data_IF_553990912913
#
_entry.id   IF_553990912913
#
_cell.length_a   1.000
_cell.length_b   1.000
_cell.length_c   1.000
_cell.angle_alpha   90.00
_cell.angle_beta   90.00
_cell.angle_gamma   90.00
#
_symmetry.space_group_name_H-M   'P 1'
#
loop_
_entity.id
_entity.type
_entity.pdbx_description
1 polymer ?
#
# COMPACT_ATOMS: atom_id res chain seq x y z
N UNK A 1 -26.61 60.80 -44.59
CA UNK A 1 -25.40 60.12 -44.47
C UNK A 1 -25.04 59.69 -43.39
N UNK A 2 -23.98 58.11 -43.79
CA UNK A 2 -23.73 57.12 -42.74
C UNK A 2 -22.73 57.33 -41.61
N UNK A 3 -22.90 56.23 -40.51
CA UNK A 3 -22.03 56.19 -39.23
C UNK A 3 -21.69 57.44 -38.38
N UNK A 4 -22.36 56.53 -37.43
CA UNK A 4 -22.17 57.18 -35.91
C UNK A 4 -22.82 55.99 -35.10
N UNK A 5 -22.52 54.69 -35.30
CA UNK A 5 -22.92 53.64 -34.29
C UNK A 5 -21.53 52.70 -33.92
N UNK A 6 -20.13 52.69 -33.85
CA UNK A 6 -19.21 51.90 -33.90
C UNK A 6 -18.05 52.29 -33.52
N UNK A 7 -18.43 52.24 -32.19
CA UNK A 7 -17.20 52.49 -30.84
C UNK A 7 -17.15 51.87 -29.73
N UNK A 8 -18.81 51.25 -29.76
CA UNK A 8 -19.06 51.00 -27.93
C UNK A 8 -19.02 49.13 -28.25
N UNK A 9 -19.02 48.71 -29.55
CA UNK A 9 -18.96 47.65 -29.58
C UNK A 9 -17.33 46.38 -29.83
N UNK A 10 -16.81 47.53 -29.84
CA UNK A 10 -15.49 47.02 -30.58
C UNK A 10 -14.52 46.88 -29.28
N UNK A 11 -15.11 47.51 -27.64
CA UNK A 11 -13.93 47.60 -26.93
C UNK A 11 -14.34 46.45 -26.13
N UNK A 12 -15.52 45.66 -25.94
CA UNK A 12 -16.15 44.18 -25.34
C UNK A 12 -15.88 42.96 -26.33
N UNK A 13 -15.48 43.30 -27.39
CA UNK A 13 -14.67 42.10 -28.06
C UNK A 13 -13.39 41.91 -27.72
N UNK A 14 -12.33 42.71 -27.58
CA UNK A 14 -11.11 42.75 -27.63
C UNK A 14 -10.70 42.01 -25.93
N UNK A 15 -11.54 42.73 -24.80
CA UNK A 15 -11.92 42.42 -23.71
C UNK A 15 -11.81 40.87 -23.26
N UNK A 16 -12.76 40.44 -24.12
CA UNK A 16 -13.58 39.25 -24.10
C UNK A 16 -12.15 37.93 -24.87
N UNK A 17 -11.75 38.58 -25.65
CA UNK A 17 -10.73 37.37 -26.67
C UNK A 17 -9.34 37.65 -26.05
N UNK A 18 -8.85 38.77 -25.11
CA UNK A 18 -7.67 38.66 -24.24
C UNK A 18 -8.03 38.08 -22.84
N UNK A 19 -9.11 38.06 -22.14
CA UNK A 19 -9.55 37.38 -21.14
C UNK A 19 -9.62 35.49 -21.33
N UNK A 20 -9.72 35.46 -22.34
CA UNK A 20 -9.63 33.93 -22.94
C UNK A 20 -8.15 33.44 -23.48
N UNK A 21 -7.41 34.35 -23.84
CA UNK A 21 -5.98 34.25 -24.35
C UNK A 21 -5.18 33.92 -22.71
N UNK A 22 -5.20 34.75 -21.96
CA UNK A 22 -4.85 34.01 -20.48
C UNK A 22 -4.72 32.60 -19.73
N UNK A 23 -6.42 32.35 -20.26
CA UNK A 23 -6.67 31.27 -19.66
C UNK A 23 -6.34 29.82 -20.41
N UNK A 24 -5.59 29.85 -21.72
CA UNK A 24 -4.77 28.91 -22.28
C UNK A 24 -4.08 28.23 -21.55
N UNK A 25 -3.54 29.33 -20.97
CA UNK A 25 -1.78 29.17 -20.20
C UNK A 25 -2.22 28.52 -18.80
N UNK A 26 -3.44 28.31 -18.09
CA UNK A 26 -3.41 27.82 -16.79
C UNK A 26 -3.77 26.39 -16.63
N UNK A 27 -3.04 26.51 -15.87
CA UNK A 27 -3.67 24.70 -15.02
C UNK A 27 -4.32 24.70 -13.99
N UNK A 28 -4.95 23.73 -13.42
CA UNK A 28 -5.03 22.70 -12.20
C UNK A 28 -4.01 21.85 -11.63
N UNK A 29 -3.03 22.37 -10.89
CA UNK A 29 -2.44 21.63 -10.52
C UNK A 29 -3.01 20.87 -8.67
N UNK A 30 -3.31 19.32 -9.32
CA UNK A 30 -4.06 18.19 -7.87
C UNK A 30 -2.84 18.03 -7.45
N UNK A 31 -1.97 18.49 -7.20
CA UNK A 31 -0.93 17.83 -6.12
C UNK A 31 0.29 16.72 -6.88
N UNK A 32 0.50 15.71 -5.98
CA UNK A 32 0.97 14.53 -6.38
C UNK A 32 -0.16 13.65 -6.65
N UNK A 33 -0.15 13.25 -8.05
CA UNK A 33 -0.51 12.45 -9.10
C UNK A 33 -0.87 10.82 -9.00
N UNK A 34 0.37 10.26 -8.02
CA UNK A 34 -0.04 8.86 -7.37
C UNK A 34 -1.33 9.20 -6.08
N UNK A 35 -2.49 7.95 -6.94
CA UNK A 35 -3.81 8.12 -6.46
C UNK A 35 -3.77 7.89 -4.69
N UNK A 36 -3.12 7.91 -4.04
CA UNK A 36 -4.14 7.79 -2.50
C UNK A 36 -2.74 9.40 -2.17
N UNK A 37 -1.94 9.86 -2.57
CA UNK A 37 -1.67 11.06 -2.14
C UNK A 37 -2.14 12.17 -2.66
N UNK A 38 -3.05 12.43 -3.70
CA UNK A 38 -4.18 13.49 -4.05
C UNK A 38 -4.73 13.65 -3.22
N UNK A 39 -5.17 13.18 -2.14
CA UNK A 39 -6.45 13.78 -1.28
C UNK A 39 -5.19 14.66 -0.17
N UNK A 40 -4.37 14.66 -0.23
CA UNK A 40 -3.63 14.88 1.10
C UNK A 40 -2.80 16.08 0.57
N UNK A 41 -3.25 16.92 -0.30
CA UNK A 41 -2.37 17.84 -1.19
C UNK A 41 -3.25 19.16 -1.33
N UNK A 42 -3.24 20.75 -1.22
CA UNK A 42 -4.25 21.45 -1.53
C UNK A 42 -4.06 21.86 -3.05
N UNK A 43 -5.18 21.61 -3.45
CA UNK A 43 -5.37 21.91 -5.26
C UNK A 43 -4.71 23.64 -5.50
N UNK A 44 -4.40 24.09 -6.20
CA UNK A 44 -3.29 25.24 -7.05
C UNK A 44 -3.90 25.37 -8.25
N UNK A 45 -3.85 26.41 -8.60
CA UNK A 45 -4.04 27.36 -9.81
C UNK A 45 -2.50 27.78 -10.34
N UNK A 46 -1.70 27.36 -11.81
CA UNK A 46 -0.35 27.76 -12.08
C UNK A 46 -0.46 27.90 -13.65
N UNK A 47 0.39 28.48 -13.96
CA UNK A 47 0.86 28.83 -15.18
C UNK A 47 1.31 27.68 -16.01
N UNK A 48 1.20 26.95 -16.80
CA UNK A 48 1.34 25.69 -17.18
C UNK A 48 2.92 25.82 -17.86
N UNK A 49 2.92 26.72 -18.76
CA UNK A 49 4.65 27.04 -18.75
C UNK A 49 5.83 27.27 -18.18
N UNK A 50 5.29 27.58 -16.96
CA UNK A 50 6.58 27.95 -15.61
C UNK A 50 6.26 27.34 -14.66
N UNK A 51 4.99 26.70 -14.20
CA UNK A 51 4.54 26.24 -13.00
C UNK A 51 4.36 27.53 -11.96
N UNK A 52 4.14 28.78 -11.73
CA UNK A 52 3.98 29.50 -11.66
C UNK A 52 2.55 29.43 -10.52
N UNK A 53 2.44 29.63 -9.17
CA UNK A 53 0.82 30.01 -8.97
C UNK A 53 0.55 30.96 -9.25
N UNK A 54 -0.76 30.94 -9.30
CA UNK A 54 -1.17 32.63 -10.32
C UNK A 54 -3.02 32.19 -9.35
N UNK A 55 -2.66 33.23 -8.54
CA UNK A 55 -4.24 34.06 -7.34
C UNK A 55 -5.03 34.10 -8.69
N UNK A 56 -6.38 33.66 -8.49
CA UNK A 56 -7.73 33.94 -9.39
C UNK A 56 -8.42 34.86 -8.18
N UNK A 57 -9.20 36.05 -8.56
CA UNK A 57 -10.08 36.74 -7.94
C UNK A 57 -11.37 35.33 -8.04
N UNK A 58 -12.01 36.17 -6.99
CA UNK A 58 -13.41 35.02 -6.47
C UNK A 58 -14.48 35.14 -8.36
N UNK A 59 -14.81 34.13 -8.66
CA UNK A 59 -15.01 34.02 -9.94
C UNK A 59 -15.85 32.45 -10.26
N UNK A 60 -16.39 32.42 -11.54
CA UNK A 60 -16.24 31.01 -12.33
C UNK A 60 -14.96 31.10 -13.50
N UNK A 61 -14.59 29.95 -13.97
CA UNK A 61 -13.68 29.97 -14.85
C UNK A 61 -13.63 28.73 -15.18
N UNK A 62 -13.80 28.59 -16.43
CA UNK A 62 -14.03 27.78 -17.44
C UNK A 62 -12.80 26.83 -18.53
N UNK A 63 -11.99 26.47 -18.83
CA UNK A 63 -10.85 26.14 -20.09
C UNK A 63 -10.77 25.37 -20.43
N UNK A 64 -9.53 25.07 -21.35
CA UNK A 64 -9.39 23.34 -21.79
C UNK A 64 -7.82 24.28 -22.48
N UNK A 65 -6.38 23.10 -22.21
CA UNK A 65 -5.81 23.24 -22.31
C UNK A 65 -5.30 21.76 -22.97
N UNK A 66 -4.25 21.42 -23.30
CA UNK A 66 -3.59 19.97 -24.35
C UNK A 66 -4.10 19.18 -23.60
N UNK A 67 -3.83 19.27 -21.60
CA UNK A 67 -4.24 18.09 -20.44
C UNK A 67 -5.10 17.56 -19.85
N UNK A 68 -5.86 19.38 -19.90
CA UNK A 68 -6.79 19.56 -18.82
C UNK A 68 -7.79 20.51 -19.53
N UNK A 69 -8.93 19.93 -19.22
CA UNK A 69 -10.30 20.34 -19.47
C UNK A 69 -11.00 20.91 -17.91
N UNK A 70 -11.38 21.99 -17.52
CA UNK A 70 -11.19 22.48 -16.31
C UNK A 70 -12.52 23.60 -16.07
N UNK A 71 -13.34 23.39 -15.21
CA UNK A 71 -14.53 24.57 -14.82
C UNK A 71 -14.71 24.41 -13.46
N UNK A 72 -14.38 25.46 -12.69
CA UNK A 72 -13.85 25.47 -11.54
C UNK A 72 -14.57 26.99 -11.02
N UNK A 73 -14.79 27.53 -9.44
CA UNK A 73 -15.31 28.34 -9.27
C UNK A 73 -14.37 29.05 -7.84
N UNK A 74 -14.00 30.14 -7.85
CA UNK A 74 -13.24 30.68 -6.68
C UNK A 74 -14.31 31.07 -5.79
N UNK A 75 -14.65 30.77 -3.93
CA UNK A 75 -15.21 31.77 -3.07
C UNK A 75 -14.63 31.95 -2.19
N UNK A 76 -13.57 32.85 -1.86
CA UNK A 76 -13.05 33.17 -0.75
C UNK A 76 -12.26 32.83 -0.98
N UNK A 77 -11.69 32.49 -1.89
CA UNK A 77 -9.56 32.22 -2.69
C UNK A 77 -9.76 30.81 -2.46
N UNK A 78 -10.99 29.98 -2.39
CA UNK A 78 -11.13 28.98 -2.13
C UNK A 78 -11.60 28.38 -3.30
N UNK A 79 -11.02 27.27 -3.96
CA UNK A 79 -11.14 26.25 -5.17
C UNK A 79 -12.35 25.29 -5.36
N UNK A 80 -13.46 25.54 -6.23
CA UNK A 80 -14.57 24.27 -6.05
C UNK A 80 -14.84 24.05 -7.74
N UNK A 81 -15.33 22.55 -8.04
CA UNK A 81 -15.67 22.70 -9.13
C UNK A 81 -14.95 21.64 -10.08
N UNK A 82 -15.02 20.78 -11.31
CA UNK A 82 -14.40 19.31 -11.60
C UNK A 82 -13.36 19.85 -13.16
N UNK A 83 -12.53 18.99 -12.87
CA UNK A 83 -10.95 19.00 -13.31
C UNK A 83 -10.90 17.41 -14.36
N UNK A 84 -10.70 17.43 -15.62
CA UNK A 84 -10.65 16.59 -16.74
C UNK A 84 -9.14 16.23 -17.23
N UNK A 85 -8.77 15.23 -16.94
CA UNK A 85 -7.22 15.17 -17.08
C UNK A 85 -7.18 14.09 -18.49
N UNK A 86 -6.58 14.58 -19.35
CA UNK A 86 -6.61 13.05 -20.45
C UNK A 86 -4.82 13.31 -20.88
N UNK A 87 -4.04 11.77 -20.40
CA UNK A 87 -3.02 11.60 -20.05
C UNK A 87 -2.84 11.15 -22.16
N UNK A 88 -1.81 11.59 -22.76
CA UNK A 88 -2.02 11.32 -24.12
C UNK A 88 -1.45 10.22 -24.89
N UNK A 89 -0.14 10.04 -23.47
CA UNK A 89 0.69 9.14 -23.82
C UNK A 89 0.73 7.27 -23.80
N UNK A 90 -0.43 6.99 -22.58
CA UNK A 90 -0.54 5.94 -22.36
C UNK A 90 -2.31 5.17 -22.46
N UNK A 91 -2.56 4.94 -23.71
CA UNK A 91 -4.32 4.95 -24.00
C UNK A 91 -4.68 5.73 -23.48
N UNK A 92 -6.18 6.11 -23.74
CA UNK A 92 -7.02 7.25 -23.38
C UNK A 92 -7.37 6.82 -22.07
N UNK A 93 -6.33 7.18 -21.19
CA UNK A 93 -6.45 7.63 -19.78
C UNK A 93 -7.07 8.81 -19.44
N UNK A 94 -8.51 8.70 -18.72
CA UNK A 94 -9.06 9.96 -18.37
C UNK A 94 -9.22 10.45 -16.91
N UNK A 95 -8.93 10.92 -16.31
CA UNK A 95 -9.03 10.89 -14.87
C UNK A 95 -9.86 12.53 -14.21
N UNK A 96 -10.87 12.13 -13.80
CA UNK A 96 -12.06 13.23 -13.21
C UNK A 96 -11.98 13.65 -11.91
N UNK A 97 -11.68 14.68 -11.46
CA UNK A 97 -11.90 14.89 -10.07
C UNK A 97 -12.70 15.91 -9.46
N UNK A 98 -13.39 15.83 -8.87
CA UNK A 98 -14.34 17.06 -7.70
C UNK A 98 -13.83 17.51 -6.83
N UNK A 99 -13.71 18.81 -6.80
CA UNK A 99 -12.38 19.84 -6.00
C UNK A 99 -13.88 20.57 -4.98
N UNK A 100 -13.45 20.81 -4.22
CA UNK A 100 -14.06 21.44 -2.79
C UNK A 100 -13.48 21.63 -1.64
N UNK A 101 -13.46 23.12 -0.86
CA UNK A 101 -12.49 23.85 -0.63
C UNK A 101 -11.03 23.51 -0.55
N UNK A 102 -10.39 23.97 -1.95
CA UNK A 102 -9.62 23.54 -2.79
C UNK A 102 -8.74 22.20 -2.17
N UNK A 103 -9.45 21.24 -1.70
CA UNK A 103 -8.60 19.89 -1.27
C UNK A 103 -9.67 19.04 -3.16
N UNK A 104 -9.07 18.05 -3.36
CA UNK A 104 -9.69 17.09 -4.43
C UNK A 104 -10.95 15.74 -3.24
N UNK A 105 -11.79 15.96 -3.22
CA UNK A 105 -12.81 15.09 -2.90
C UNK A 105 -12.96 13.64 -3.06
N UNK A 106 -13.22 13.82 -4.64
CA UNK A 106 -13.55 12.39 -5.82
C UNK A 106 -12.27 12.35 -6.46
N UNK A 107 -12.14 11.51 -7.02
CA UNK A 107 -11.93 10.88 -8.31
C UNK A 107 -12.29 9.72 -9.18
N UNK A 108 -12.06 9.58 -10.59
CA UNK A 108 -12.68 8.37 -10.67
C UNK A 108 -11.55 8.39 -12.39
N UNK A 109 -11.36 7.54 -12.62
CA UNK A 109 -10.39 7.30 -13.71
C UNK A 109 -10.79 5.84 -14.19
N UNK A 110 -11.01 7.01 -15.67
CA UNK A 110 -10.91 5.95 -16.93
C UNK A 110 -9.66 5.24 -17.60
N UNK A 111 -9.81 4.04 -18.19
CA UNK A 111 -8.77 3.59 -19.37
C UNK A 111 -9.56 3.19 -20.86
N UNK A 112 -9.59 3.35 -21.50
CA UNK A 112 -10.04 3.00 -22.94
C UNK A 112 -11.63 3.20 -23.04
N UNK A 113 -12.17 3.51 -21.86
CA UNK A 113 -13.75 3.97 -21.11
C UNK A 113 -14.11 2.82 -20.31
N UNK A 114 -13.19 2.01 -19.76
CA UNK A 114 -13.29 1.27 -18.29
C UNK A 114 -13.22 1.72 -17.27
N UNK A 115 -14.16 1.47 -16.17
CA UNK A 115 -13.99 2.44 -15.11
C UNK A 115 -12.39 1.31 -14.48
N UNK A 116 -11.52 2.16 -13.81
CA UNK A 116 -10.51 1.37 -13.29
C UNK A 116 -10.22 2.17 -12.19
N UNK A 117 -10.33 3.12 -11.81
CA UNK A 117 -10.33 3.03 -9.87
C UNK A 117 -11.58 4.35 -9.72
N UNK A 118 -11.93 4.43 -8.43
CA UNK A 118 -12.51 5.37 -7.60
C UNK A 118 -11.62 6.11 -6.58
N UNK A 119 -12.00 6.81 -6.41
CA UNK A 119 -11.74 7.00 -4.86
C UNK A 119 -12.26 8.45 -4.21
N UNK A 120 -12.49 8.71 -3.14
CA UNK A 120 -13.20 9.73 -1.87
C UNK A 120 -12.60 10.11 -0.65
N UNK A 121 -12.98 11.12 -0.73
CA UNK A 121 -12.54 11.49 1.24
C UNK A 121 -13.36 12.17 2.00
N UNK A 122 -13.59 11.72 3.05
CA UNK A 122 -13.98 12.80 4.17
C UNK A 122 -13.41 13.42 4.81
N UNK A 123 -13.57 14.19 6.04
CA UNK A 123 -12.54 14.80 6.67
C UNK A 123 -11.18 13.86 6.97
N UNK A 124 -11.91 13.00 7.67
CA UNK A 124 -10.37 11.96 8.36
C UNK A 124 -9.82 11.04 7.61
N UNK A 125 -10.33 11.11 6.50
CA UNK A 125 -9.97 9.23 5.60
C UNK A 125 -10.07 10.01 4.32
N UNK A 126 -9.31 8.92 3.17
CA UNK A 126 -9.25 8.94 2.14
C UNK A 126 -9.69 7.57 2.19
N UNK A 127 -10.42 7.02 0.64
CA UNK A 127 -10.67 5.74 0.53
C UNK A 127 -10.43 5.66 -1.38
N UNK A 128 -10.50 4.34 -1.33
CA UNK A 128 -10.37 4.10 -2.75
C UNK A 128 -10.88 2.53 -3.23
N UNK A 129 -11.04 2.71 -4.62
CA UNK A 129 -11.47 1.20 -5.28
C UNK A 129 -10.69 1.08 -6.64
N UNK A 130 -10.06 -0.06 -6.68
CA UNK A 130 -9.03 -0.24 -8.23
C UNK A 130 -9.98 -1.86 -8.97
N UNK A 131 -10.24 -1.19 -9.74
CA UNK A 131 -11.01 -2.45 -10.77
C UNK A 131 -9.75 -3.23 -11.85
N UNK A 132 -10.19 -4.52 -12.09
CA UNK A 132 -9.47 -5.32 -13.39
C UNK A 132 -10.38 -4.01 -14.45
N UNK A 133 -8.78 -4.14 -16.10
CA UNK A 133 -9.97 -3.15 -17.10
C UNK A 133 -10.37 -4.22 -17.85
N UNK A 134 -11.76 -5.03 -17.15
CA UNK A 134 -12.91 -5.95 -17.74
C UNK A 134 -14.32 -4.80 -17.69
N UNK A 135 -15.17 -5.18 -18.13
CA UNK A 135 -16.83 -4.87 -18.38
C UNK A 135 -17.30 -4.74 -17.16
N UNK A 136 -16.96 -6.48 -16.34
CA UNK A 136 -17.41 -6.83 -15.27
C UNK A 136 -17.11 -5.60 -13.97
N UNK A 137 -15.99 -4.72 -13.70
CA UNK A 137 -15.71 -3.93 -12.66
C UNK A 137 -15.37 -5.26 -11.49
N UNK A 138 -14.74 -5.85 -12.53
CA UNK A 138 -13.87 -7.00 -11.12
C UNK A 138 -13.06 -6.48 -9.92
N UNK A 139 -13.59 -6.69 -9.09
CA UNK A 139 -12.41 -5.52 -7.68
C UNK A 139 -11.28 -6.17 -7.96
N UNK A 140 -9.99 -5.25 -8.05
CA UNK A 140 -8.42 -5.76 -7.70
C UNK A 140 -8.11 -5.32 -6.64
N UNK A 141 -8.53 -3.51 -6.30
CA UNK A 141 -7.93 -3.58 -4.51
C UNK A 141 -9.20 -2.22 -4.12
N UNK A 142 -8.57 -2.32 -3.05
CA UNK A 142 -9.48 -1.80 -2.17
C UNK A 142 -8.76 -0.92 -0.84
N UNK A 143 -9.58 0.18 -0.29
CA UNK A 143 -8.89 0.46 0.99
C UNK A 143 -9.09 1.88 1.61
N UNK A 144 -8.82 2.22 2.42
CA UNK A 144 -8.54 3.42 3.24
C UNK A 144 -6.95 4.08 3.77
N UNK A 145 -6.79 5.24 3.99
CA UNK A 145 -5.79 5.85 3.87
C UNK A 145 -6.20 7.32 5.25
N UNK A 146 -5.38 7.69 6.46
CA UNK A 146 -5.83 8.26 7.35
C UNK A 146 -5.26 9.54 6.95
N UNK A 147 -6.12 10.83 6.68
CA UNK A 147 -5.68 12.35 6.70
C UNK A 147 -5.95 13.11 7.72
N UNK A 148 -5.58 12.27 8.98
CA UNK A 148 -5.23 13.03 10.44
C UNK A 148 -3.85 12.79 10.52
N UNK A 149 -3.67 14.61 10.50
CA UNK A 149 -1.93 14.75 10.37
C UNK A 149 -1.51 14.47 11.81
N UNK A 150 -2.20 14.36 12.99
CA UNK A 150 -1.57 13.84 14.47
C UNK A 150 -1.76 12.10 14.68
N UNK A 151 -2.59 11.91 13.57
CA UNK A 151 -2.53 10.36 14.08
C UNK A 151 -2.42 9.74 12.66
N UNK A 152 -1.39 8.74 12.15
CA UNK A 152 -1.08 8.06 10.78
C UNK A 152 -1.50 8.46 10.11
N UNK A 153 -1.10 9.48 9.66
CA UNK A 153 -1.18 10.24 7.88
C UNK A 153 -0.62 9.44 7.14
N UNK A 154 -1.02 9.60 6.02
CA UNK A 154 -0.90 8.56 4.99
C UNK A 154 -0.27 6.95 4.94
N UNK A 155 -1.17 6.68 6.01
CA UNK A 155 -1.19 5.27 6.46
C UNK A 155 -2.62 4.93 6.34
N UNK A 156 -3.10 2.78 6.63
CA UNK A 156 -4.19 2.65 6.78
C UNK A 156 -4.26 1.24 5.97
N UNK A 157 -5.33 0.99 5.69
CA UNK A 157 -5.47 -0.42 5.46
C UNK A 157 -6.32 -0.83 3.77
N UNK A 158 -4.95 -1.32 3.43
CA UNK A 158 -5.85 -2.18 1.59
C UNK A 158 -5.65 -3.34 2.09
N UNK A 159 -6.61 -4.23 0.78
CA UNK A 159 -7.05 -5.53 0.74
C UNK A 159 -6.98 -5.46 -1.47
N UNK A 160 -6.34 -6.58 -1.47
CA UNK A 160 -6.12 -6.76 -2.98
C UNK A 160 -7.05 -8.21 -2.94
N UNK A 161 -7.27 -8.40 -4.50
CA UNK A 161 -8.25 -9.55 -4.36
C UNK A 161 -7.53 -10.57 -5.86
N UNK A 162 -7.58 -11.58 -6.18
CA UNK A 162 -6.97 -12.25 -7.10
C UNK A 162 -8.54 -11.92 -8.63
N UNK A 163 -8.49 -12.19 -9.48
CA UNK A 163 -9.72 -11.97 -10.38
C UNK A 163 -11.11 -12.89 -10.44
N UNK A 164 -10.95 -13.73 -9.72
CA UNK A 164 -11.81 -14.85 -9.12
C UNK A 164 -12.82 -14.26 -7.51
N UNK A 165 -12.00 -12.75 -7.73
CA UNK A 165 -12.54 -12.55 -6.36
C UNK A 165 -12.25 -12.89 -5.07
N UNK A 166 -11.43 -13.88 -5.04
CA UNK A 166 -10.88 -14.37 -3.85
C UNK A 166 -9.83 -13.32 -2.92
N UNK A 167 -9.67 -12.48 -1.46
CA UNK A 167 -9.10 -12.05 -0.81
C UNK A 167 -7.41 -12.92 -1.52
N UNK A 168 -6.88 -12.39 -1.63
CA UNK A 168 -5.12 -12.03 -1.66
C UNK A 168 -4.43 -11.34 -0.99
N UNK A 169 -4.11 -10.34 -0.09
CA UNK A 169 -3.57 -9.87 0.64
C UNK A 169 -4.45 -8.59 1.03
N UNK A 170 -4.01 -8.52 2.05
CA UNK A 170 -4.38 -7.12 3.62
C UNK A 170 -2.93 -6.55 3.68
N UNK A 171 -2.96 -5.26 3.32
CA UNK A 171 -1.65 -4.57 4.33
C UNK A 171 -2.29 -3.31 4.93
N UNK A 172 -2.24 -3.61 6.70
CA UNK A 172 -2.46 -3.20 7.62
C UNK A 172 -1.08 -2.36 8.02
N UNK A 173 -0.95 -0.69 7.40
CA UNK A 173 0.20 0.29 7.51
C UNK A 173 0.01 1.25 8.78
N UNK A 174 -1.27 0.78 9.79
CA UNK A 174 -1.30 1.17 10.84
C UNK A 174 -1.06 0.28 11.74
N UNK A 175 -0.95 -0.64 11.86
CA UNK A 175 0.08 -1.65 12.82
C UNK A 175 1.27 -2.31 12.05
N UNK A 176 1.47 -1.95 11.07
CA UNK A 176 2.44 -2.31 10.56
C UNK A 176 2.67 -4.10 10.02
N UNK A 177 1.11 -4.27 10.03
CA UNK A 177 1.26 -6.29 9.71
C UNK A 177 0.69 -6.30 8.37
N UNK A 178 1.09 -7.27 8.03
CA UNK A 178 0.83 -7.82 6.36
C UNK A 178 0.47 -9.71 6.00
N UNK A 179 -0.99 -9.34 5.53
CA UNK A 179 -1.80 -10.86 5.57
C UNK A 179 -1.37 -11.27 4.26
N UNK A 180 -1.16 -12.23 3.87
CA UNK A 180 -1.10 -12.97 2.53
C UNK A 180 -1.77 -14.16 2.21
N UNK A 181 -2.76 -14.57 1.20
CA UNK A 181 -3.45 -15.51 1.47
C UNK A 181 -3.32 -16.60 -0.12
N UNK A 182 -3.65 -17.84 -0.35
CA UNK A 182 -4.02 -18.47 -1.18
C UNK A 182 -5.15 -18.46 -2.03
N UNK A 183 -5.13 -18.84 -3.28
CA UNK A 183 -6.36 -18.54 -4.03
C UNK A 183 -7.88 -18.98 -3.36
N UNK A 184 -7.49 -20.65 -2.53
CA UNK A 184 -8.57 -20.66 -1.79
C UNK A 184 -9.12 -20.37 -0.47
N UNK A 185 -8.58 -18.76 -0.31
CA UNK A 185 -8.99 -18.15 0.83
C UNK A 185 -8.22 -18.79 2.46
N UNK A 186 -7.34 -19.12 2.29
CA UNK A 186 -6.85 -19.87 3.80
C UNK A 186 -5.54 -18.87 3.35
N UNK A 187 -4.90 -18.65 5.30
CA UNK A 187 -3.71 -17.37 4.97
C UNK A 187 -2.78 -18.21 4.52
N UNK A 188 -2.00 -17.79 4.42
CA UNK A 188 -0.76 -18.03 3.58
C UNK A 188 0.77 -17.74 4.63
N UNK A 189 0.63 -16.24 4.89
CA UNK A 189 1.43 -15.56 5.76
C UNK A 189 1.01 -14.44 6.24
N UNK A 190 1.61 -14.01 8.00
CA UNK A 190 0.95 -12.91 8.57
C UNK A 190 2.48 -12.58 9.08
N UNK A 191 2.95 -11.58 8.51
CA UNK A 191 4.14 -10.86 8.87
C UNK A 191 3.96 -9.21 9.41
N UNK A 192 4.90 -8.93 10.52
CA UNK A 192 4.55 -7.49 11.20
C UNK A 192 6.30 -7.35 12.10
N UNK A 193 6.42 -6.47 13.27
CA UNK A 193 7.33 -6.14 13.71
C UNK A 193 7.49 -7.37 14.56
N UNK A 194 7.00 -7.83 15.32
CA UNK A 194 7.35 -9.10 16.39
C UNK A 194 6.40 -10.22 15.78
N UNK A 195 6.09 -10.59 14.70
CA UNK A 195 5.07 -11.60 14.20
C UNK A 195 5.53 -12.10 12.70
N UNK A 196 5.79 -13.27 12.46
CA UNK A 196 6.15 -14.11 11.05
C UNK A 196 5.00 -15.25 11.75
N UNK A 197 4.51 -15.47 10.96
CA UNK A 197 3.63 -16.95 10.70
C UNK A 197 3.17 -17.13 8.90
N UNK A 198 3.69 -18.50 9.16
CA UNK A 198 3.46 -19.01 7.84
C UNK A 198 2.02 -20.03 7.89
N UNK A 199 1.49 -20.81 7.26
CA UNK A 199 0.46 -21.69 7.30
C UNK A 199 0.35 -22.31 5.47
N UNK A 200 0.01 -23.78 6.05
CA UNK A 200 -0.10 -24.05 4.67
C UNK A 200 -1.27 -24.28 4.00
N UNK A 201 -1.30 -24.82 2.60
CA UNK A 201 -2.53 -24.60 1.98
C UNK A 201 -4.04 -25.21 2.26
N UNK A 202 -3.72 -25.73 3.21
CA UNK A 202 -4.57 -26.51 3.95
C UNK A 202 -5.33 -25.42 5.43
N UNK A 203 -4.77 -24.77 5.55
CA UNK A 203 -5.02 -23.67 6.82
C UNK A 203 -4.05 -23.37 8.11
N UNK A 204 -3.81 -25.02 8.01
CA UNK A 204 -2.53 -25.77 9.25
C UNK A 204 -1.08 -24.34 9.68
N UNK A 205 -1.75 -23.66 10.77
CA UNK A 205 0.19 -23.05 11.13
C UNK A 205 0.96 -23.86 10.90
N UNK A 206 2.01 -23.95 9.81
CA UNK A 206 3.35 -24.50 9.93
C UNK A 206 4.08 -23.78 10.58
N UNK A 207 4.35 -22.83 10.67
CA UNK A 207 5.80 -22.02 11.55
C UNK A 207 4.92 -20.41 12.36
N UNK A 208 5.79 -20.19 13.31
CA UNK A 208 5.45 -19.28 14.20
C UNK A 208 6.58 -18.60 14.99
N UNK A 209 7.46 -17.31 14.57
CA UNK A 209 8.36 -16.56 14.99
C UNK A 209 7.47 -15.28 15.58
N UNK A 210 7.64 -15.16 17.00
CA UNK A 210 7.96 -14.24 18.03
C UNK A 210 8.64 -13.83 18.85
N UNK A 211 8.70 -12.94 19.91
CA UNK A 211 9.63 -12.47 20.85
C UNK A 211 8.78 -12.17 22.06
N UNK A 212 9.05 -13.09 23.22
CA UNK A 212 8.43 -13.28 24.73
C UNK A 212 9.53 -12.99 25.75
N UNK A 213 9.65 -12.44 26.55
CA UNK A 213 10.49 -12.11 27.34
C UNK A 213 12.16 -11.71 26.76
N UNK A 214 12.20 -11.17 25.67
CA UNK A 214 13.15 -10.54 25.17
C UNK A 214 13.80 -11.79 24.27
N UNK A 215 13.17 -12.71 24.04
CA UNK A 215 13.94 -14.14 23.68
C UNK A 215 12.68 -14.20 22.73
N UNK A 216 13.40 -14.47 21.48
CA UNK A 216 12.71 -14.65 20.05
C UNK A 216 12.87 -16.14 19.73
N UNK A 217 11.69 -16.54 19.73
CA UNK A 217 11.24 -18.22 19.75
C UNK A 217 10.85 -18.22 17.70
N UNK A 218 11.33 -19.40 17.69
CA UNK A 218 10.92 -20.04 15.97
C UNK A 218 10.01 -21.50 16.71
N UNK A 219 8.30 -21.87 16.53
CA UNK A 219 7.91 -22.70 16.47
C UNK A 219 8.01 -23.34 15.20
N UNK A 220 7.56 -24.46 15.08
CA UNK A 220 7.44 -25.43 13.73
C UNK A 220 6.26 -25.95 14.30
N UNK A 221 5.14 -26.26 13.23
CA UNK A 221 3.77 -27.13 13.73
C UNK A 221 3.97 -27.90 12.43
N UNK A 222 3.10 -29.24 12.87
CA UNK A 222 2.83 -30.26 12.23
C UNK A 222 1.65 -30.40 12.40
N UNK A 223 0.63 -30.28 11.49
CA UNK A 223 -0.80 -31.16 11.30
C UNK A 223 -1.56 -29.67 12.50
N UNK A 224 -0.82 -28.61 12.42
CA UNK A 224 -1.69 -27.54 13.32
C UNK A 224 -1.49 -28.54 14.91
N UNK A 225 -0.20 -29.01 15.61
CA UNK A 225 -0.07 -29.46 16.79
C UNK A 225 1.64 -28.78 16.58
N UNK A 226 2.16 -28.17 17.82
CA UNK A 226 3.25 -27.94 17.62
C UNK A 226 4.25 -29.21 18.37
N UNK A 227 5.54 -29.07 16.72
CA UNK A 227 6.27 -30.14 16.53
C UNK A 227 7.82 -29.75 17.39
N UNK A 228 8.54 -28.52 17.07
CA UNK A 228 9.61 -28.33 17.68
C UNK A 228 9.23 -26.60 17.63
N UNK A 229 10.41 -26.25 19.00
CA UNK A 229 10.48 -24.80 19.10
C UNK A 229 12.13 -24.53 19.55
N UNK A 230 12.27 -23.52 18.71
CA UNK A 230 14.20 -23.17 18.69
C UNK A 230 13.71 -21.71 18.91
N UNK A 231 15.41 -21.34 20.12
CA UNK A 231 15.42 -20.35 20.58
C UNK A 231 17.37 -20.22 21.18
N UNK A 232 17.33 -18.84 21.88
CA UNK A 232 18.29 -18.67 22.50
C UNK A 232 18.04 -18.14 23.73
N UNK A 233 19.02 -19.02 24.87
CA UNK A 233 18.58 -18.71 26.34
C UNK A 233 19.30 -17.57 26.91
N UNK A 234 19.12 -17.01 27.97
CA UNK A 234 20.01 -15.84 28.47
C UNK A 234 21.20 -16.21 28.32
N UNK A 235 21.78 -17.23 28.92
CA UNK A 235 23.21 -17.98 28.28
C UNK A 235 23.42 -17.68 27.13
N UNK A 236 22.93 -17.04 26.26
CA UNK A 236 23.17 -17.38 24.62
C UNK A 236 23.39 -19.12 24.30
N UNK A 237 23.43 -19.68 24.61
CA UNK A 237 22.97 -21.43 24.16
C UNK A 237 21.63 -21.43 23.14
N UNK A 238 21.94 -22.15 21.97
CA UNK A 238 21.14 -22.17 21.32
C UNK A 238 20.22 -23.44 21.70
N UNK A 239 19.09 -23.83 21.88
CA UNK A 239 18.29 -24.38 21.99
C UNK A 239 16.96 -24.76 21.36
N UNK A 240 16.84 -26.04 21.34
CA UNK A 240 15.55 -26.90 20.74
C UNK A 240 14.72 -27.96 21.88
N UNK A 241 13.66 -27.61 21.52
CA UNK A 241 12.62 -28.19 22.25
C UNK A 241 12.08 -29.10 21.00
N UNK A 242 11.41 -30.70 21.88
CA UNK A 242 11.01 -31.34 20.52
C UNK A 242 9.43 -31.36 21.30
N UNK A 243 8.32 -31.74 20.29
CA UNK A 243 6.81 -32.02 20.93
C UNK A 243 6.43 -33.54 19.82
N UNK A 244 6.11 -34.33 20.20
CA UNK A 244 5.25 -34.97 19.63
C UNK A 244 3.11 -35.13 19.93
N UNK A 245 2.36 -34.82 18.87
CA UNK A 245 1.79 -34.16 19.20
C UNK A 245 1.13 -32.77 20.33
N UNK A 246 2.31 -32.46 20.21
CA UNK A 246 2.06 -31.03 20.61
C UNK A 246 2.33 -31.02 22.60
N UNK A 247 2.81 -32.41 22.85
CA UNK A 247 3.16 -32.80 24.35
C UNK A 247 4.92 -33.00 24.62
N UNK A 248 5.33 -32.22 25.03
CA UNK A 248 7.09 -31.73 25.18
C UNK A 248 7.27 -33.10 25.70
N UNK A 249 8.81 -33.52 24.98
CA UNK A 249 9.37 -34.64 25.01
C UNK A 249 10.63 -34.90 25.26
N UNK A 250 11.23 -33.81 24.62
CA UNK A 250 13.13 -33.40 24.79
C UNK A 250 13.67 -32.26 25.09
N UNK A 251 14.43 -31.94 25.43
CA UNK A 251 15.25 -30.61 24.56
C UNK A 251 16.67 -31.08 24.76
N UNK A 252 16.99 -30.14 23.38
CA UNK A 252 18.44 -30.23 23.66
C UNK A 252 18.96 -28.44 23.53
N UNK A 253 20.66 -28.78 24.04
CA UNK A 253 20.95 -27.31 24.11
C UNK A 253 22.03 -27.39 23.82
N UNK A 254 22.88 -26.50 22.76
CA UNK A 254 24.37 -26.14 22.55
C UNK A 254 24.85 -25.65 23.38
N UNK A 255 25.80 -26.37 23.93
CA UNK A 255 27.12 -25.06 24.83
C UNK A 255 28.04 -25.35 24.42
N UNK A 256 29.03 -24.57 25.13
CA UNK A 256 30.80 -24.24 24.47
C UNK A 256 31.05 -25.24 25.91
N UNK A 257 31.81 -26.24 25.79
CA UNK A 257 32.24 -26.95 27.04
C UNK A 257 33.68 -26.93 27.03
N UNK A 258 34.67 -26.86 27.78
CA UNK A 258 36.10 -26.95 27.97
C UNK A 258 36.71 -26.81 25.96
N UNK A 259 36.00 -25.37 25.49
CA UNK A 259 36.30 -24.85 24.03
C UNK A 259 35.79 -25.39 22.62
N UNK A 260 35.35 -26.88 23.41
CA UNK A 260 34.50 -27.58 22.15
C UNK A 260 32.85 -27.19 22.01
N UNK A 261 31.69 -27.52 21.37
CA UNK A 261 30.37 -26.97 21.07
C UNK A 261 29.99 -28.60 21.35
N UNK A 262 29.19 -28.89 22.11
CA UNK A 262 28.34 -29.99 22.57
C UNK A 262 26.61 -29.48 22.56
N UNK A 263 26.30 -30.83 21.88
CA UNK A 263 24.49 -30.66 22.15
C UNK A 263 24.43 -31.65 23.11
N UNK A 264 23.58 -31.36 24.54
CA UNK A 264 23.44 -31.86 25.39
C UNK A 264 21.74 -32.58 25.70
N UNK A 265 21.49 -33.40 25.59
CA UNK A 265 19.68 -33.41 25.54
C UNK A 265 19.32 -34.35 26.80
N UNK A 266 18.55 -33.56 26.83
CA UNK A 266 17.63 -33.77 28.55
C UNK A 266 16.05 -34.34 27.93
N UNK A 267 15.57 -35.56 28.66
CA UNK A 267 14.39 -35.76 28.39
C UNK A 267 13.18 -34.89 29.32
N UNK A 268 11.95 -35.54 29.16
CA UNK A 268 10.72 -34.71 29.56
C UNK A 268 11.22 -34.30 31.16
N UNK A 269 11.70 -35.00 31.90
CA UNK A 269 12.19 -35.18 33.39
C UNK A 269 13.51 -33.98 34.01
N UNK A 270 13.91 -33.61 32.71
CA UNK A 270 15.33 -32.99 32.61
C UNK A 270 16.64 -33.53 32.91
N UNK A 271 16.40 -34.85 32.86
CA UNK A 271 17.25 -35.66 33.25
C UNK A 271 17.91 -35.68 31.58
N UNK A 272 19.64 -35.66 32.29
CA UNK A 272 20.53 -35.86 30.68
C UNK A 272 20.43 -36.99 30.42
N UNK A 273 20.22 -37.41 28.50
CA UNK A 273 20.30 -38.50 28.48
C UNK A 273 21.21 -38.40 27.11
N UNK A 274 21.81 -37.46 26.53
CA UNK A 274 22.52 -37.59 25.73
C UNK A 274 23.82 -36.20 25.47
N UNK A 275 24.65 -36.84 25.39
CA UNK A 275 26.05 -35.22 25.39
C UNK A 275 26.88 -35.69 24.12
N UNK A 276 26.51 -35.25 22.89
CA UNK A 276 27.64 -35.61 22.04
C UNK A 276 28.24 -34.60 21.35
N UNK A 277 28.95 -34.34 20.21
CA UNK A 277 29.29 -33.62 19.06
C UNK A 277 28.15 -32.65 18.58
N UNK A 278 28.19 -31.73 18.70
CA UNK A 278 27.12 -31.03 17.52
C UNK A 278 26.40 -31.52 16.03
N UNK A 279 25.51 -31.71 16.41
CA UNK A 279 25.15 -32.60 15.07
C UNK A 279 25.12 -31.53 13.60
N UNK A 280 26.10 -31.71 12.99
CA UNK A 280 26.67 -31.42 11.54
C UNK A 280 25.38 -32.12 10.38
N UNK A 281 24.50 -31.46 10.23
CA UNK A 281 23.48 -32.04 9.17
C UNK A 281 24.02 -30.83 8.19
N UNK A 282 25.70 -31.43 7.38
CA UNK A 282 26.26 -31.25 6.43
C UNK A 282 26.29 -32.43 5.36
N UNK A 283 26.06 -33.35 4.84
CA UNK A 283 26.26 -34.24 3.66
C UNK A 283 27.22 -33.70 2.99
N UNK A 284 28.39 -33.67 3.43
CA UNK A 284 29.11 -33.32 2.11
C UNK A 284 29.07 -34.16 1.34
N UNK A 285 29.32 -33.52 -0.71
CA UNK A 285 28.77 -34.39 -1.54
C UNK A 285 30.15 -34.43 -2.03
N UNK A 286 30.91 -35.47 -1.54
CA UNK A 286 32.21 -36.45 -2.03
C UNK A 286 31.85 -36.11 -3.66
N UNK A 287 32.35 -35.26 -4.25
CA UNK A 287 33.01 -34.83 -5.83
C UNK A 287 34.00 -36.55 -5.76
N UNK A 288 33.16 -37.51 -6.43
CA UNK A 288 34.40 -38.07 -7.06
C UNK A 288 34.90 -38.19 -8.24
N UNK A 289 36.25 -37.08 -8.30
CA UNK A 289 36.97 -37.51 -9.05
C UNK A 289 37.61 -38.51 -8.71
N UNK A 290 37.71 -39.56 -10.06
CA UNK A 290 37.89 -40.61 -9.86
C UNK A 290 38.21 -40.23 -11.88
N UNK A 291 39.58 -40.16 -12.10
CA UNK A 291 39.64 -40.76 -13.48
C UNK A 291 39.92 -39.57 -14.67
#
# INVERSE_FOLDING_TARGET
MKKLLSLTTLLFTCFLAFAQKGQDTLKVNLGNTETDKVFMQKVTVSDSRNDRKVLLNDGNYAFKNKEQTIDISIKKGLIYGLVFVTNNHKKEKVTQYKIENSMVKEFTIYIDSLLCQTGHRDDERAYYKEYYPDEKQTLKSEGWMSLDKNKYYGRGISKKYYENGTLSYISDRVTETYTEFYPNGNKKKKQGQNIYETYNEDGNLHNKQYTKNNIRYNDYYNKGKLNTRSYQDEEKNEVREYYQNGVFQKKAVEKKLNGEIRTLSYDKAGKLINNEPPYSGVSEVRENKNK
#
